data_IF_752046946521
#
_entry.id   IF_752046946521
#
_cell.length_a   1.000
_cell.length_b   1.000
_cell.length_c   1.000
_cell.angle_alpha   90.00
_cell.angle_beta   90.00
_cell.angle_gamma   90.00
#
_symmetry.space_group_name_H-M   'P 1'
#
loop_
_entity.id
_entity.type
_entity.pdbx_description
1 polymer ?
#
# COMPACT_ATOMS: atom_id res chain seq x y z
N UNK A 1 19.46 -11.53 -10.18
CA UNK A 1 17.76 -10.76 -10.17
C UNK A 1 17.57 -10.85 -8.66
N UNK A 2 17.32 -9.47 -8.09
CA UNK A 2 17.16 -9.02 -7.06
C UNK A 2 15.27 -9.52 -7.32
N UNK A 3 14.46 -10.47 -6.53
CA UNK A 3 13.32 -10.18 -6.58
C UNK A 3 12.81 -9.13 -6.28
N UNK A 4 11.93 -8.67 -7.27
CA UNK A 4 11.04 -7.53 -7.27
C UNK A 4 10.18 -7.52 -5.86
N UNK A 5 9.83 -6.97 -5.24
CA UNK A 5 8.84 -6.80 -3.90
C UNK A 5 7.70 -5.86 -4.23
N UNK A 6 6.51 -6.91 -4.67
CA UNK A 6 5.31 -6.10 -4.74
C UNK A 6 4.77 -4.95 -3.70
N UNK A 7 4.94 -5.17 -2.79
CA UNK A 7 4.35 -4.74 -1.39
C UNK A 7 5.85 -3.44 -1.30
N UNK A 8 6.86 -3.36 -1.54
CA UNK A 8 7.63 -1.82 -2.21
C UNK A 8 7.29 -1.43 -3.24
N UNK A 9 7.08 -1.91 -4.33
CA UNK A 9 5.96 -1.27 -5.41
C UNK A 9 5.13 -0.17 -4.88
N UNK A 10 4.06 -1.28 -4.19
CA UNK A 10 2.75 -0.26 -3.67
C UNK A 10 3.04 1.05 -2.33
N UNK A 11 4.35 0.45 -1.73
CA UNK A 11 5.02 1.43 -0.62
C UNK A 11 5.28 3.03 -1.95
N UNK A 12 6.01 2.83 -2.55
CA UNK A 12 6.33 3.75 -3.46
C UNK A 12 5.15 4.53 -4.04
N UNK A 13 4.09 3.56 -4.61
CA UNK A 13 3.11 4.36 -5.08
C UNK A 13 2.23 4.86 -4.16
N UNK A 14 1.80 4.50 -2.61
CA UNK A 14 1.93 5.15 -1.35
C UNK A 14 1.73 6.83 -1.46
N UNK A 15 3.08 6.60 -1.71
CA UNK A 15 4.10 8.09 -1.26
C UNK A 15 4.01 8.74 -2.59
N UNK A 16 3.71 7.62 -3.63
CA UNK A 16 3.50 9.70 -4.75
C UNK A 16 1.85 10.09 -4.84
N UNK A 17 1.16 8.69 -4.29
CA UNK A 17 -0.60 9.28 -4.08
C UNK A 17 -0.70 10.25 -3.05
N UNK A 18 -0.37 9.45 -2.02
CA UNK A 18 -0.88 10.28 -0.74
C UNK A 18 0.02 11.29 -0.04
N UNK A 19 1.30 11.59 -0.41
CA UNK A 19 1.88 12.65 0.19
C UNK A 19 2.62 13.51 -1.25
N UNK A 20 2.74 13.26 -1.89
CA UNK A 20 3.00 13.87 -3.57
C UNK A 20 1.60 14.36 -4.19
N UNK A 21 0.71 14.05 -3.39
CA UNK A 21 -0.50 14.36 -4.50
C UNK A 21 -1.06 13.96 -5.72
N UNK A 22 -0.14 12.84 -6.16
CA UNK A 22 -0.68 12.37 -7.72
C UNK A 22 -1.60 11.70 -7.92
N UNK A 23 -2.48 11.80 -8.62
CA UNK A 23 -3.62 11.34 -9.31
C UNK A 23 -3.45 9.51 -9.31
N UNK A 24 -4.15 8.89 -8.14
CA UNK A 24 -3.84 7.14 -8.30
C UNK A 24 -4.24 6.58 -9.74
N UNK A 25 -5.06 6.69 -10.22
CA UNK A 25 -4.58 6.36 -11.83
C UNK A 25 -4.06 6.34 -12.98
N UNK A 26 -3.76 7.50 -12.66
CA UNK A 26 -2.04 7.96 -13.27
C UNK A 26 -0.77 7.39 -12.69
N UNK A 27 -0.75 7.27 -11.32
CA UNK A 27 0.49 6.42 -10.76
C UNK A 27 0.49 5.09 -11.14
N UNK A 28 -0.78 4.06 -10.80
CA UNK A 28 -1.28 2.65 -11.33
C UNK A 28 -1.32 2.25 -12.76
N UNK A 29 -1.40 3.45 -13.33
CA UNK A 29 -1.32 3.10 -14.93
C UNK A 29 0.34 3.01 -15.22
N UNK A 30 0.97 4.24 -14.68
CA UNK A 30 2.63 4.18 -15.01
C UNK A 30 3.18 2.75 -14.72
N UNK A 31 3.00 2.49 -13.00
CA UNK A 31 4.01 1.50 -12.52
C UNK A 31 3.37 -0.21 -13.33
N UNK A 32 1.88 -0.28 -13.58
CA UNK A 32 1.52 -1.18 -14.18
C UNK A 32 2.09 -1.56 -15.74
N UNK A 33 2.65 -0.18 -16.05
CA UNK A 33 3.41 -0.37 -17.56
C UNK A 33 4.61 -0.64 -17.39
N UNK A 34 5.34 -0.27 -16.05
CA UNK A 34 6.81 -0.41 -15.88
C UNK A 34 6.77 -1.89 -15.60
N UNK A 35 6.08 -2.31 -14.98
CA UNK A 35 6.27 -3.50 -14.44
C UNK A 35 5.08 -4.76 -15.56
N UNK A 36 5.22 -4.67 -16.53
CA UNK A 36 4.86 -5.61 -17.60
C UNK A 36 5.36 -7.00 -17.93
N UNK A 37 6.11 -7.07 -17.06
CA UNK A 37 7.01 -8.46 -16.98
C UNK A 37 6.32 -9.25 -15.93
N UNK A 38 5.74 -8.84 -15.06
CA UNK A 38 5.06 -9.49 -13.84
C UNK A 38 4.40 -9.99 -14.21
N UNK A 39 3.67 -11.15 -13.14
CA UNK A 39 2.54 -12.20 -13.56
C UNK A 39 1.53 -11.46 -13.49
N UNK A 40 0.12 -12.08 -13.77
CA UNK A 40 -1.19 -11.42 -14.00
C UNK A 40 -1.46 -11.35 -12.52
N UNK A 41 -0.91 -12.27 -11.89
CA UNK A 41 -1.52 -12.33 -10.34
C UNK A 41 -0.62 -11.32 -9.47
N UNK A 42 0.47 -10.72 -9.69
CA UNK A 42 1.13 -9.94 -9.22
C UNK A 42 0.94 -8.84 -9.34
N UNK A 43 0.43 -8.16 -10.48
CA UNK A 43 -0.18 -7.15 -11.01
C UNK A 43 -1.42 -6.82 -10.15
N UNK A 44 -2.47 -7.56 -10.21
CA UNK A 44 -3.56 -7.95 -9.91
C UNK A 44 -3.66 -7.55 -8.20
N UNK A 45 -2.48 -8.24 -7.49
CA UNK A 45 -2.18 -7.87 -6.06
C UNK A 45 -1.81 -6.39 -5.81
N UNK A 46 -0.99 -5.57 -6.83
CA UNK A 46 -0.36 -4.48 -6.91
C UNK A 46 -1.37 -3.58 -6.93
N UNK A 47 -2.52 -3.72 -8.00
CA UNK A 47 -3.63 -2.45 -7.82
C UNK A 47 -3.89 -2.61 -6.69
N UNK A 48 -4.86 -4.34 -6.08
CA UNK A 48 -5.78 -4.37 -5.20
C UNK A 48 -5.41 -3.73 -3.71
N UNK A 49 -4.05 -3.72 -4.14
CA UNK A 49 -3.51 -3.29 -2.62
C UNK A 49 -3.16 -2.23 -2.37
N UNK A 50 -2.98 -0.88 -3.39
CA UNK A 50 -2.49 0.09 -3.58
C UNK A 50 -4.45 0.94 -3.78
N UNK A 51 -5.11 0.55 -4.72
CA UNK A 51 -6.33 1.11 -4.80
C UNK A 51 -6.97 0.78 -3.25
N UNK A 52 -7.10 -0.10 -3.01
CA UNK A 52 -7.52 -0.50 -1.47
C UNK A 52 -6.78 0.13 -0.41
N UNK A 53 -5.54 0.23 -0.29
CA UNK A 53 -5.13 1.12 0.84
C UNK A 53 -5.63 3.19 0.87
N UNK A 54 -5.40 3.47 -0.54
CA UNK A 54 -5.93 4.78 -0.61
C UNK A 54 -7.41 4.99 -0.82
N UNK A 55 -8.36 3.67 -1.09
CA UNK A 55 -10.11 3.95 -0.39
C UNK A 55 -10.29 4.01 0.26
N UNK A 56 -9.26 3.70 1.80
CA UNK A 56 -9.63 3.53 2.77
C UNK A 56 -8.49 4.57 3.73
N UNK A 57 -7.45 5.45 3.38
CA UNK A 57 -6.32 5.84 4.41
C UNK A 57 -6.93 5.85 6.12
N UNK A 58 -8.37 6.84 5.31
CA UNK A 58 -8.76 7.50 6.60
C UNK A 58 -9.46 6.19 7.39
N UNK A 59 -9.94 5.43 6.88
CA UNK A 59 -10.65 4.51 8.29
C UNK A 59 -9.24 3.36 8.70
N UNK A 60 -8.17 3.13 7.81
CA UNK A 60 -7.01 2.79 8.17
C UNK A 60 -6.11 3.63 9.43
N UNK A 61 -5.99 5.07 9.12
CA UNK A 61 -5.52 5.47 10.30
C UNK A 61 -6.38 5.94 11.56
N UNK A 62 -7.95 5.39 11.60
CA UNK A 62 -8.78 5.98 12.94
C UNK A 62 -8.17 4.36 13.35
N UNK A 63 -7.97 2.82 12.77
CA UNK A 63 -7.48 2.06 13.17
C UNK A 63 -6.20 1.46 13.64
N UNK A 64 -5.58 2.68 13.11
CA UNK A 64 -4.09 2.35 13.64
C UNK A 64 -3.98 3.77 15.26
N UNK A 65 -4.86 4.52 14.62
CA UNK A 65 -4.18 5.09 15.70
C UNK A 65 -5.19 4.75 17.37
N UNK A 66 -6.02 3.46 17.29
CA UNK A 66 -6.76 3.09 18.71
C UNK A 66 -5.40 2.03 19.21
N UNK A 67 -4.39 1.35 18.16
CA UNK A 67 -3.48 1.18 18.78
C UNK A 67 -1.86 1.13 18.72
N UNK A 68 -1.74 2.30 18.33
CA UNK A 68 -0.54 3.30 18.11
C UNK A 68 -0.47 4.12 19.05
N UNK A 69 1.19 4.35 19.78
CA UNK A 69 1.63 5.29 20.84
C UNK A 69 1.65 6.35 20.57
N UNK A 70 2.07 6.51 18.74
CA UNK A 70 2.14 7.87 17.98
C UNK A 70 0.97 7.71 16.99
N UNK A 71 0.29 9.29 17.14
CA UNK A 71 -0.85 9.47 16.70
C UNK A 71 0.01 9.25 14.66
N UNK A 72 -0.93 8.98 13.75
CA UNK A 72 -0.39 8.58 12.68
C UNK A 72 -0.43 9.80 12.00
N UNK A 73 -0.67 10.80 12.39
CA UNK A 73 -0.42 12.11 11.57
C UNK A 73 0.92 12.77 11.97
N UNK A 74 1.36 11.89 13.36
CA UNK A 74 2.83 12.45 13.22
C UNK A 74 4.03 11.36 12.86
N UNK A 75 3.84 10.54 12.51
CA UNK A 75 4.50 9.81 11.91
C UNK A 75 5.12 10.32 10.73
N UNK A 76 6.42 9.57 10.17
CA UNK A 76 7.15 10.04 9.11
C UNK A 76 6.40 9.60 8.18
N UNK A 77 6.19 9.98 6.69
CA UNK A 77 5.20 9.40 5.54
C UNK A 77 5.37 8.05 5.24
N UNK A 78 6.73 7.89 5.67
CA UNK A 78 7.38 6.47 5.19
C UNK A 78 6.13 5.40 5.83
N UNK A 79 7.04 5.08 7.38
CA UNK A 79 6.27 4.74 8.22
C UNK A 79 5.01 4.94 8.37
N UNK A 80 4.14 5.82 8.10
CA UNK A 80 2.45 6.11 8.05
C UNK A 80 1.92 5.19 6.63
N UNK A 81 2.68 5.02 5.82
CA UNK A 81 1.86 4.70 4.62
C UNK A 81 2.39 3.14 4.83
N UNK A 82 3.70 2.68 5.19
CA UNK A 82 4.30 1.11 5.81
C UNK A 82 2.41 0.73 6.51
N UNK A 83 2.12 0.96 7.49
CA UNK A 83 1.84 0.99 8.47
C UNK A 83 -0.19 0.66 8.22
N UNK A 84 -0.29 2.38 6.81
CA UNK A 84 -1.74 1.63 6.43
C UNK A 84 -1.80 0.83 4.87
N UNK A 85 -0.54 0.07 4.56
CA UNK A 85 -0.65 -1.11 3.43
C UNK A 85 -0.65 -1.80 4.25
N UNK A 86 0.02 -2.07 5.32
CA UNK A 86 0.20 -3.64 6.27
C UNK A 86 -1.27 -3.82 7.03
N UNK A 87 -1.69 -2.26 7.93
CA UNK A 87 -3.31 -2.73 7.89
C UNK A 87 -4.18 -2.64 7.06
N UNK A 88 -4.15 -2.37 5.85
CA UNK A 88 -5.16 -2.99 4.91
C UNK A 88 -5.48 -4.63 4.41
N UNK A 89 -3.89 -5.09 4.77
CA UNK A 89 -3.72 -6.71 3.92
C UNK A 89 -4.51 -7.61 5.41
N UNK A 90 -4.39 -7.31 6.81
CA UNK A 90 -4.83 -7.76 7.52
C UNK A 90 -6.23 -7.51 7.90
N UNK A 91 -6.72 -6.06 7.68
CA UNK A 91 -8.29 -5.98 7.83
C UNK A 91 -9.22 -6.53 6.20
N UNK A 92 -8.40 -6.49 5.11
CA UNK A 92 -9.11 -7.04 4.01
C UNK A 92 -8.56 -7.81 3.13
N UNK A 93 -7.13 -8.15 3.53
CA UNK A 93 -7.10 -9.73 2.25
C UNK A 93 -6.82 -10.80 2.94
N UNK A 94 -8.11 -11.15 3.33
CA UNK A 94 -8.05 -12.27 4.20
C UNK A 94 -7.48 -13.83 3.53
N UNK A 95 -7.00 -13.77 2.20
CA UNK A 95 -5.92 -14.50 1.09
C UNK A 95 -4.85 -14.93 1.46
N UNK A 96 -4.39 -13.26 2.24
CA UNK A 96 -2.85 -13.26 3.11
C UNK A 96 -2.83 -13.55 4.36
N UNK A 97 -1.57 -14.28 4.39
CA UNK A 97 -1.72 -14.72 6.21
C UNK A 97 -0.99 -13.83 7.06
N UNK A 98 -1.15 -13.19 8.10
CA UNK A 98 -0.98 -12.29 8.80
C UNK A 98 0.86 -12.10 9.11
N UNK A 99 1.24 -13.45 8.50
CA UNK A 99 2.98 -13.65 9.04
C UNK A 99 3.56 -13.26 7.94
N UNK A 100 2.77 -13.15 6.75
CA UNK A 100 3.45 -12.57 5.65
C UNK A 100 2.95 -10.81 5.20
N UNK A 101 2.46 -10.70 6.12
CA UNK A 101 2.64 -9.11 6.05
C UNK A 101 3.42 -8.33 6.76
N UNK A 102 4.72 -6.82 5.93
CA UNK A 102 5.23 -6.52 6.02
C UNK A 102 5.15 -5.64 7.14
#
# INVERSE_FOLDING_TARGET
>A
MRQVNSREIVLDMLLEILEEGKFSHTVLNQTLNKYQHLEKQERAFISRLCIGTVKRYLTLDYRINTVASLPVKKMKPLIRNLLRLSAYQILYMNQIPVSAVC
#
